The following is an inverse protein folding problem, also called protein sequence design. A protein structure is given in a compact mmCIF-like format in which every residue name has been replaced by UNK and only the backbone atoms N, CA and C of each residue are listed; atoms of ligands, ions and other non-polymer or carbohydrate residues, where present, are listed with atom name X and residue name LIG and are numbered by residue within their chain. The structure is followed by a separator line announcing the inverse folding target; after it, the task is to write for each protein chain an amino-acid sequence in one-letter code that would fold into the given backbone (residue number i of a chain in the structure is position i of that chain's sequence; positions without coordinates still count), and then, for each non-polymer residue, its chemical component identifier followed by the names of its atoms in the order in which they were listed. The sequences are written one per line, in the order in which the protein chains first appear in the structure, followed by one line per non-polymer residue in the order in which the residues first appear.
data_IF_043836914148
#
_entry.id   IF_043836914148
#
_cell.length_a   1.000
_cell.length_b   1.000
_cell.length_c   1.000
_cell.angle_alpha   90.00
_cell.angle_beta   90.00
_cell.angle_gamma   90.00
#
_symmetry.space_group_name_H-M   'P 1'
#
loop_
_entity.id
_entity.type
_entity.pdbx_description
1 polymer ?
#
# COMPACT_ATOMS: atom_id res chain seq x y z
N UNK A 1 32.43 43.75 -79.73
CA UNK A 1 31.71 43.22 -78.06
C UNK A 1 30.84 43.85 -78.12
N UNK A 2 29.62 43.03 -77.85
CA UNK A 2 28.36 43.25 -77.52
C UNK A 2 27.52 42.93 -76.15
N UNK A 3 26.99 43.55 -75.74
CA UNK A 3 26.10 43.44 -74.74
C UNK A 3 26.07 42.39 -74.12
N UNK A 4 25.18 42.72 -72.13
CA UNK A 4 23.64 42.87 -71.75
C UNK A 4 24.25 42.75 -70.29
N UNK A 5 23.34 43.51 -69.86
CA UNK A 5 23.23 43.91 -68.33
C UNK A 5 22.16 42.44 -67.68
N UNK A 6 22.19 41.83 -66.60
CA UNK A 6 21.25 41.34 -65.70
C UNK A 6 21.47 41.45 -64.50
N UNK A 7 19.94 42.22 -63.44
CA UNK A 7 20.06 42.16 -62.59
C UNK A 7 19.73 40.92 -61.73
N UNK A 8 20.15 40.69 -60.19
CA UNK A 8 19.89 39.38 -59.76
C UNK A 8 18.99 40.12 -58.09
N UNK A 9 18.06 39.87 -57.69
CA UNK A 9 17.73 39.94 -56.67
C UNK A 9 17.19 38.76 -55.82
N UNK A 10 17.48 38.66 -54.58
CA UNK A 10 16.50 37.75 -53.44
C UNK A 10 17.55 36.61 -52.64
N UNK A 11 17.77 36.89 -51.19
CA UNK A 11 17.30 35.64 -50.30
C UNK A 11 17.35 36.31 -49.00
N UNK A 12 16.24 36.28 -48.49
CA UNK A 12 16.18 35.79 -46.89
C UNK A 12 16.15 34.52 -46.18
N UNK A 13 17.10 34.27 -45.06
CA UNK A 13 17.10 33.31 -44.85
C UNK A 13 16.37 33.49 -43.60
N UNK A 14 15.25 33.44 -43.18
CA UNK A 14 14.55 33.21 -41.50
C UNK A 14 15.36 31.37 -41.14
N UNK A 15 16.50 31.50 -40.58
CA UNK A 15 16.62 30.19 -39.35
C UNK A 15 15.34 29.54 -38.51
N UNK A 16 14.53 28.90 -38.40
CA UNK A 16 13.99 28.57 -37.53
C UNK A 16 14.62 27.73 -37.06
N UNK A 17 15.52 27.91 -35.62
CA UNK A 17 15.66 26.99 -34.29
C UNK A 17 14.57 26.36 -33.57
N UNK A 18 14.71 25.24 -33.61
CA UNK A 18 13.99 24.29 -33.67
C UNK A 18 14.57 23.60 -32.16
N UNK A 19 14.22 24.60 -30.59
CA UNK A 19 14.49 23.72 -29.55
C UNK A 19 13.76 22.71 -29.29
N UNK A 20 14.49 21.74 -29.32
CA UNK A 20 13.79 20.04 -28.82
C UNK A 20 13.85 20.59 -27.34
N UNK A 21 13.34 20.71 -27.09
CA UNK A 21 12.88 19.92 -25.23
C UNK A 21 13.31 18.63 -25.20
N UNK A 22 14.61 18.47 -24.88
CA UNK A 22 14.63 17.30 -24.26
C UNK A 22 13.70 16.84 -22.82
N UNK A 23 12.60 16.07 -23.05
CA UNK A 23 12.83 15.49 -22.10
C UNK A 23 13.71 14.93 -20.73
N UNK A 24 13.84 15.47 -19.89
CA UNK A 24 14.31 14.76 -18.92
C UNK A 24 13.73 13.62 -17.91
N UNK A 25 13.98 12.23 -18.56
CA UNK A 25 13.78 11.27 -18.06
C UNK A 25 13.58 11.38 -16.43
N UNK A 26 12.79 11.99 -15.63
CA UNK A 26 12.71 12.49 -13.99
C UNK A 26 12.90 10.96 -13.80
N UNK A 27 13.59 10.61 -12.98
CA UNK A 27 14.47 9.35 -11.97
C UNK A 27 12.85 9.44 -10.25
N UNK A 28 12.99 8.35 -10.86
CA UNK A 28 11.35 7.66 -9.72
C UNK A 28 12.12 8.01 -8.24
N UNK A 29 10.69 8.49 -7.82
CA UNK A 29 11.00 8.92 -6.44
C UNK A 29 11.62 7.63 -5.65
N UNK A 30 12.58 7.54 -4.89
CA UNK A 30 12.83 6.36 -4.11
C UNK A 30 12.09 5.82 -3.15
N UNK A 31 10.85 6.24 -2.35
CA UNK A 31 9.99 5.72 -1.76
C UNK A 31 9.18 4.58 -2.78
N UNK A 32 9.44 4.97 -4.10
CA UNK A 32 9.24 3.80 -4.84
C UNK A 32 10.03 2.85 -5.88
N UNK A 33 11.32 3.33 -6.25
CA UNK A 33 12.16 2.76 -6.84
C UNK A 33 13.05 1.92 -5.96
N UNK A 34 13.25 2.23 -4.91
CA UNK A 34 13.92 1.34 -3.94
C UNK A 34 13.22 -0.27 -4.01
N UNK A 35 11.64 -0.22 -4.45
CA UNK A 35 10.83 -1.56 -4.76
C UNK A 35 10.57 -2.00 -5.93
N UNK A 36 10.17 -1.00 -6.84
CA UNK A 36 9.62 -1.42 -8.05
C UNK A 36 10.64 -0.08 -9.03
N UNK A 37 11.39 -1.08 -10.09
CA UNK A 37 11.58 -0.48 -11.43
C UNK A 37 10.82 0.21 -12.68
N UNK A 38 11.69 1.27 -12.56
CA UNK A 38 10.33 2.35 -13.51
C UNK A 38 9.88 1.72 -14.86
N UNK A 39 8.74 1.58 -15.09
CA UNK A 39 8.67 0.83 -16.33
C UNK A 39 8.52 -0.59 -16.22
N UNK A 40 9.02 -1.02 -15.71
CA UNK A 40 9.32 -3.05 -15.58
C UNK A 40 7.73 -3.60 -14.75
N UNK A 41 7.24 -4.43 -15.45
CA UNK A 41 6.45 -5.20 -14.98
C UNK A 41 6.56 -6.19 -14.01
N UNK A 42 6.52 -6.32 -12.38
CA UNK A 42 6.80 -7.44 -12.18
C UNK A 42 5.60 -7.97 -11.53
N UNK A 43 5.34 -9.35 -11.81
CA UNK A 43 4.21 -10.47 -11.75
C UNK A 43 4.16 -10.57 -10.18
N UNK A 44 2.62 -10.37 -9.89
CA UNK A 44 2.40 -10.00 -8.29
C UNK A 44 1.15 -11.37 -8.04
N UNK A 45 1.03 -11.40 -6.83
CA UNK A 45 0.07 -12.08 -6.13
C UNK A 45 -0.63 -11.37 -4.77
N UNK A 46 -1.84 -11.43 -4.91
CA UNK A 46 -2.67 -11.02 -3.74
C UNK A 46 -2.32 -12.14 -2.74
N UNK A 47 -2.25 -11.95 -1.49
CA UNK A 47 -1.90 -12.42 -0.92
C UNK A 47 -3.28 -12.29 0.74
N UNK A 48 -3.35 -13.42 1.36
CA UNK A 48 -3.82 -13.39 3.01
C UNK A 48 -3.11 -14.19 3.78
N UNK A 49 -3.21 -13.67 5.44
CA UNK A 49 -2.28 -14.12 6.20
C UNK A 49 -3.70 -15.43 6.24
N UNK A 50 -2.94 -16.28 6.49
CA UNK A 50 -3.66 -17.67 7.20
C UNK A 50 -2.62 -18.41 8.37
N UNK A 51 -3.59 -18.09 9.45
CA UNK A 51 -2.95 -18.97 10.78
C UNK A 51 -2.96 -20.25 10.52
N UNK A 52 -3.11 -21.72 11.26
CA UNK A 52 -3.44 -22.97 11.40
C UNK A 52 -4.74 -22.90 11.92
N UNK A 53 -5.46 -24.17 11.32
CA UNK A 53 -6.45 -23.84 11.96
C UNK A 53 -7.20 -23.84 13.61
N UNK A 54 -6.13 -24.44 14.31
CA UNK A 54 -6.30 -24.93 15.79
C UNK A 54 -6.39 -23.59 16.27
N UNK A 55 -5.95 -22.49 15.55
CA UNK A 55 -6.08 -21.01 16.62
C UNK A 55 -7.49 -20.57 16.49
N UNK A 56 -8.51 -21.17 15.88
CA UNK A 56 -10.05 -20.69 16.17
C UNK A 56 -10.19 -21.37 17.36
N UNK A 57 -10.07 -21.84 17.87
CA UNK A 57 -10.46 -22.46 19.54
C UNK A 57 -10.38 -21.40 20.32
N UNK A 58 -8.89 -20.91 20.21
CA UNK A 58 -8.46 -19.58 21.03
C UNK A 58 -9.25 -18.69 20.80
N UNK A 59 -9.58 -18.33 19.77
CA UNK A 59 -10.26 -17.06 19.02
C UNK A 59 -11.19 -17.15 19.44
N UNK A 60 -12.13 -18.05 19.07
CA UNK A 60 -13.63 -18.45 19.68
C UNK A 60 -13.65 -18.14 21.44
N UNK A 61 -12.80 -18.66 22.42
CA UNK A 61 -12.54 -17.97 23.20
C UNK A 61 -12.79 -16.87 24.15
N UNK A 62 -11.80 -15.75 23.24
CA UNK A 62 -11.97 -14.53 23.09
C UNK A 62 -12.80 -14.04 22.75
N UNK A 63 -13.63 -14.45 21.81
CA UNK A 63 -14.24 -13.84 21.15
C UNK A 63 -16.13 -14.05 22.09
N UNK A 64 -15.94 -15.26 22.98
CA UNK A 64 -16.55 -15.69 24.21
C UNK A 64 -16.99 -14.22 24.92
N UNK A 65 -15.67 -14.31 25.60
CA UNK A 65 -15.48 -13.88 26.73
C UNK A 65 -15.67 -12.07 26.46
N UNK A 66 -15.42 -11.35 25.27
CA UNK A 66 -15.41 -10.09 24.64
C UNK A 66 -16.90 -9.92 24.50
N UNK A 67 -17.76 -10.96 24.27
CA UNK A 67 -19.69 -11.17 24.50
C UNK A 67 -19.63 -10.99 25.74
N UNK A 68 -19.28 -11.12 26.41
CA UNK A 68 -19.50 -11.66 28.11
C UNK A 68 -19.50 -10.26 28.71
N UNK A 69 -18.44 -9.59 28.54
CA UNK A 69 -17.73 -8.33 28.80
C UNK A 69 -17.27 -7.72 27.83
N UNK A 70 -18.36 -6.53 27.03
CA UNK A 70 -18.09 -5.60 25.73
C UNK A 70 -17.77 -4.30 26.11
N UNK A 71 -17.82 -4.09 27.34
CA UNK A 71 -17.57 -2.78 28.15
C UNK A 71 -16.11 -2.78 28.31
N UNK A 72 -15.55 -3.83 29.16
CA UNK A 72 -14.42 -4.18 29.38
C UNK A 72 -13.69 -4.22 28.08
N UNK A 73 -13.80 -4.84 26.73
CA UNK A 73 -13.61 -5.42 26.00
C UNK A 73 -13.00 -4.28 24.91
N UNK A 74 -14.14 -3.38 25.25
CA UNK A 74 -13.65 -2.05 24.14
C UNK A 74 -12.72 -1.24 24.72
N UNK A 75 -12.37 -1.18 26.29
CA UNK A 75 -11.11 -0.21 26.66
C UNK A 75 -10.35 -1.13 26.80
N UNK A 76 -9.86 -2.62 26.81
CA UNK A 76 -9.01 -3.11 26.95
C UNK A 76 -8.15 -3.02 25.38
N UNK A 77 -9.07 -3.68 24.17
CA UNK A 77 -8.34 -3.49 22.92
C UNK A 77 -7.69 -2.32 22.74
N UNK A 78 -7.87 -1.18 23.19
CA UNK A 78 -7.69 0.08 22.63
C UNK A 78 -5.70 -0.02 22.82
N UNK A 79 -5.61 -1.13 24.17
CA UNK A 79 -3.97 -1.29 23.85
C UNK A 79 -3.28 -1.99 22.75
N UNK A 80 -3.83 -2.56 21.98
CA UNK A 80 -3.69 -3.28 20.98
C UNK A 80 -2.54 -2.24 20.21
N UNK A 81 -1.49 -3.48 20.00
CA UNK A 81 -0.72 -3.01 18.38
C UNK A 81 -0.99 -3.17 17.64
N UNK A 82 -1.99 -2.45 16.22
CA UNK A 82 -2.17 -2.58 15.26
C UNK A 82 -2.05 -4.15 14.57
N UNK A 83 -2.54 -4.86 14.25
CA UNK A 83 -2.00 -6.29 13.71
C UNK A 83 -0.90 -7.30 14.37
N UNK A 84 -0.75 -6.92 16.14
CA UNK A 84 -0.49 -7.90 16.72
C UNK A 84 -1.07 -8.47 17.99
N UNK A 85 -1.28 -9.09 18.38
CA UNK A 85 -2.14 -10.22 19.34
C UNK A 85 -2.50 -9.24 20.26
N UNK A 86 -3.37 -9.25 20.70
CA UNK A 86 -3.88 -8.60 22.24
C UNK A 86 -2.77 -9.65 23.84
N UNK A 87 -1.79 -8.37 23.95
CA UNK A 87 -1.61 -8.92 25.48
C UNK A 87 -2.37 -9.54 26.65
N UNK A 88 -1.58 -10.47 26.84
CA UNK A 88 -2.42 -11.92 28.05
C UNK A 88 -3.37 -10.95 28.67
N UNK A 89 -4.72 -11.68 29.03
CA UNK A 89 -5.26 -10.79 30.33
C UNK A 89 -6.29 -12.22 30.65
N UNK A 90 -6.52 -12.22 32.18
CA UNK A 90 -7.46 -13.64 32.29
C UNK A 90 -9.03 -13.63 31.92
N UNK A 91 -9.51 -12.26 31.65
CA UNK A 91 -10.70 -12.05 31.17
C UNK A 91 -10.79 -11.84 29.21
N UNK A 92 -9.68 -12.50 29.05
CA UNK A 92 -9.85 -12.93 27.59
C UNK A 92 -9.89 -14.25 27.21
N UNK A 93 -10.66 -15.07 28.30
CA UNK A 93 -11.30 -16.49 28.53
C UNK A 93 -9.82 -17.37 28.03
N UNK A 94 -8.99 -17.16 28.25
CA UNK A 94 -7.63 -18.02 27.98
C UNK A 94 -6.58 -18.27 29.30
N UNK A 95 -6.33 -19.46 29.40
CA UNK A 95 -5.67 -19.65 30.63
C UNK A 95 -4.25 -18.92 30.20
N UNK A 96 -3.10 -19.23 30.97
CA UNK A 96 -2.33 -18.77 31.10
C UNK A 96 -1.50 -19.61 29.32
N UNK A 97 -1.12 -21.08 29.71
CA UNK A 97 -1.17 -22.06 28.86
C UNK A 97 -1.98 -22.16 27.07
N UNK A 98 -3.05 -21.92 27.30
CA UNK A 98 -4.09 -21.19 26.11
C UNK A 98 -3.21 -19.89 25.54
N UNK A 99 -3.14 -18.82 26.08
CA UNK A 99 -2.65 -17.79 25.37
C UNK A 99 -0.87 -18.13 24.52
N UNK A 100 0.03 -19.12 25.73
CA UNK A 100 1.07 -19.39 25.25
C UNK A 100 0.57 -20.07 23.80
N UNK A 101 0.13 -21.10 23.73
CA UNK A 101 0.07 -21.97 22.69
C UNK A 101 -0.93 -21.18 21.34
N UNK A 102 -1.63 -20.65 21.75
CA UNK A 102 -2.30 -19.04 20.49
C UNK A 102 -1.52 -18.41 20.17
N UNK A 103 -0.35 -18.16 21.06
CA UNK A 103 0.94 -17.47 20.37
C UNK A 103 1.98 -18.35 19.40
N UNK A 104 2.77 -19.46 20.03
CA UNK A 104 2.92 -20.37 19.17
C UNK A 104 2.09 -20.68 17.70
N UNK A 105 0.87 -20.80 17.81
CA UNK A 105 0.18 -20.92 16.61
C UNK A 105 -0.07 -19.68 15.53
N UNK A 106 0.02 -18.25 16.25
CA UNK A 106 -0.23 -17.46 15.55
C UNK A 106 1.42 -17.27 14.42
N UNK A 107 2.70 -17.58 15.41
CA UNK A 107 3.72 -17.31 14.96
C UNK A 107 3.86 -18.06 13.66
N UNK A 108 2.76 -19.35 13.61
CA UNK A 108 2.75 -20.04 12.29
C UNK A 108 2.21 -19.88 10.77
N UNK A 109 1.77 -18.57 11.17
CA UNK A 109 0.89 -17.81 10.27
C UNK A 109 1.90 -17.83 8.77
N UNK A 110 0.75 -17.86 7.52
CA UNK A 110 1.49 -18.06 6.46
C UNK A 110 0.79 -17.21 5.45
N UNK A 111 1.77 -16.24 4.76
CA UNK A 111 0.97 -15.96 3.35
C UNK A 111 0.97 -16.20 1.96
N UNK A 112 -0.74 -16.71 1.87
CA UNK A 112 -1.06 -17.93 1.20
C UNK A 112 -1.72 -16.87 -0.36
N UNK A 113 -1.33 -17.23 -1.33
CA UNK A 113 -1.89 -16.58 -2.43
C UNK A 113 -3.44 -16.58 -2.54
N UNK A 114 -3.89 -15.69 -3.06
CA UNK A 114 -5.57 -15.48 -3.23
C UNK A 114 -5.77 -16.29 -4.20
N UNK A 115 -6.57 -17.51 -4.73
CA UNK A 115 -7.14 -18.20 -6.18
C UNK A 115 -7.73 -16.92 -6.85
N UNK A 116 -6.75 -16.99 -8.30
CA UNK A 116 -7.70 -15.88 -8.98
C UNK A 116 -6.60 -14.74 -8.77
N UNK A 117 -5.89 -14.67 -7.88
CA UNK A 117 -4.92 -13.55 -7.00
C UNK A 117 -4.04 -13.07 -8.03
N UNK A 118 -3.28 -13.46 -9.04
CA UNK A 118 -2.02 -12.90 -9.77
C UNK A 118 -2.93 -11.79 -10.32
N UNK A 119 -1.50 -10.86 -10.32
CA UNK A 119 -1.47 -9.48 -10.41
C UNK A 119 0.04 -9.09 -11.44
N UNK A 120 0.04 -8.36 -11.98
CA UNK A 120 1.03 -7.23 -12.49
C UNK A 120 0.51 -5.80 -11.80
N UNK A 121 2.37 -5.90 -11.23
CA UNK A 121 2.33 -4.13 -10.88
C UNK A 121 3.52 -3.42 -11.45
N UNK A 122 3.29 -2.67 -11.91
CA UNK A 122 4.42 -1.69 -12.86
C UNK A 122 4.12 -0.34 -12.21
N UNK A 123 5.47 0.15 -12.34
CA UNK A 123 5.51 1.52 -11.39
C UNK A 123 5.67 2.81 -12.61
N UNK A 124 4.71 3.80 -12.79
CA UNK A 124 4.78 4.36 -14.21
C UNK A 124 4.59 6.38 -13.45
N UNK A 125 5.41 7.01 -14.58
CA UNK A 125 5.05 8.25 -14.52
C UNK A 125 3.71 8.81 -14.54
N UNK A 126 2.60 9.56 -14.20
CA UNK A 126 1.50 9.74 -14.82
C UNK A 126 1.77 11.39 -15.09
N UNK A 127 2.49 11.83 -14.92
CA UNK A 127 2.76 13.34 -15.76
C UNK A 127 4.33 13.92 -14.75
N UNK A 128 5.06 15.24 -15.14
CA UNK A 128 6.49 15.51 -14.31
C UNK A 128 5.68 15.46 -12.70
N UNK A 129 6.32 14.88 -11.90
CA UNK A 129 6.21 15.40 -10.22
C UNK A 129 5.11 14.15 -9.96
N UNK A 130 4.26 13.26 -10.64
CA UNK A 130 3.64 12.81 -10.20
C UNK A 130 3.48 10.69 -10.55
N UNK A 131 3.52 10.60 -10.03
CA UNK A 131 3.56 8.69 -10.01
C UNK A 131 2.68 7.91 -9.63
N UNK A 132 2.58 6.93 -10.41
CA UNK A 132 1.33 5.66 -10.14
C UNK A 132 1.79 4.20 -10.08
N UNK A 133 1.39 3.52 -9.36
CA UNK A 133 1.63 1.70 -9.32
C UNK A 133 0.56 1.23 -10.17
N UNK A 134 0.88 0.64 -11.50
CA UNK A 134 -0.49 0.40 -12.22
C UNK A 134 -0.29 -1.25 -11.46
N UNK A 135 -1.35 -1.59 -11.29
CA UNK A 135 -1.89 -3.19 -11.39
C UNK A 135 -3.01 -3.30 -11.64
N UNK A 136 -2.63 -4.71 -12.21
CA UNK A 136 -3.79 -5.54 -13.06
C UNK A 136 -4.94 -6.50 -12.11
N UNK A 137 -5.70 -6.95 -12.66
CA UNK A 137 -6.94 -8.22 -11.97
C UNK A 137 -7.51 -7.49 -11.39
N UNK A 138 -7.49 -8.22 -10.24
CA UNK A 138 -8.17 -8.15 -8.59
C UNK A 138 -7.42 -6.86 -7.95
N UNK A 139 -6.55 -6.37 -8.07
CA UNK A 139 -5.13 -5.04 -7.52
C UNK A 139 -6.01 -4.12 -8.37
N UNK A 140 -6.89 -4.12 -9.67
CA UNK A 140 -6.80 -2.56 -10.76
C UNK A 140 -7.05 -1.26 -9.82
N UNK A 141 -7.86 -1.26 -8.47
CA UNK A 141 -8.53 -0.38 -7.90
C UNK A 141 -7.45 0.52 -7.23
N UNK A 142 -6.08 -0.23 -6.83
CA UNK A 142 -5.00 0.85 -6.77
C UNK A 142 -4.32 1.21 -7.87
N UNK A 143 -4.53 1.24 -9.13
CA UNK A 143 -3.88 2.32 -10.09
C UNK A 143 -4.69 3.35 -9.87
N UNK A 144 -5.83 3.39 -9.16
CA UNK A 144 -6.46 5.07 -9.02
C UNK A 144 -5.26 5.81 -8.29
N UNK A 145 -4.73 5.99 -7.37
CA UNK A 145 -4.12 6.21 -6.34
C UNK A 145 -2.87 6.83 -7.50
N UNK A 146 -2.45 8.43 -7.40
CA UNK A 146 -1.76 9.38 -7.59
C UNK A 146 -0.73 9.76 -6.46
N UNK A 147 1.01 9.66 -6.30
CA UNK A 147 1.52 10.05 -5.46
C UNK A 147 2.07 11.14 -6.03
N UNK A 148 2.48 12.11 -5.73
CA UNK A 148 2.57 13.94 -5.53
C UNK A 148 3.99 14.03 -5.12
N UNK A 149 5.50 13.73 -6.12
CA UNK A 149 6.47 13.75 -5.35
C UNK A 149 6.71 15.09 -4.72
N UNK A 150 6.63 16.37 -5.10
CA UNK A 150 6.75 17.67 -3.95
C UNK A 150 6.00 17.60 -3.07
N UNK A 151 4.83 16.84 -2.63
CA UNK A 151 4.20 17.60 -2.06
C UNK A 151 4.31 16.01 -0.31
N UNK A 152 4.87 15.17 -1.20
CA UNK A 152 5.33 13.53 0.03
C UNK A 152 3.22 13.53 0.39
N UNK A 153 2.94 13.30 -0.75
CA UNK A 153 1.10 13.16 -0.68
C UNK A 153 0.64 12.22 -1.89
N UNK A 154 -0.12 10.91 -1.23
CA UNK A 154 -0.90 10.00 -2.32
C UNK A 154 -2.42 10.75 -2.36
N UNK A 155 -2.83 10.99 -3.93
CA UNK A 155 -4.21 11.85 -4.27
C UNK A 155 -5.07 9.95 -4.39
N UNK A 156 -6.08 10.41 -3.91
CA UNK A 156 -7.26 8.86 -4.24
C UNK A 156 -8.42 9.73 -4.69
N UNK A 157 -9.41 8.80 -4.61
CA UNK A 157 -10.87 9.30 -5.06
C UNK A 157 -11.43 10.27 -3.50
N UNK A 158 -10.51 9.51 -2.66
CA UNK A 158 -11.16 10.15 -1.10
C UNK A 158 -10.67 11.25 -0.91
N UNK A 159 -9.17 11.52 -1.10
CA UNK A 159 -8.65 12.92 -0.71
C UNK A 159 -7.32 12.37 -0.63
N UNK A 160 -6.19 13.31 -0.27
CA UNK A 160 -4.84 13.25 0.26
C UNK A 160 -4.54 12.93 1.16
N UNK A 161 -3.80 10.95 1.08
CA UNK A 161 -3.47 10.81 1.81
C UNK A 161 -1.83 10.79 2.17
N UNK A 162 -1.71 11.98 3.54
CA UNK A 162 -0.73 11.93 3.98
C UNK A 162 0.43 11.16 4.57
N UNK A 163 1.96 11.99 4.25
CA UNK A 163 2.79 10.99 4.62
C UNK A 163 2.83 10.63 6.57
N UNK A 164 3.11 9.35 6.55
CA UNK A 164 3.16 8.82 7.92
C UNK A 164 4.37 8.40 8.12
N UNK A 165 5.30 8.38 9.26
CA UNK A 165 5.85 7.42 9.41
C UNK A 165 6.30 6.23 8.93
N UNK A 166 7.55 6.21 8.52
CA UNK A 166 8.08 5.25 7.88
C UNK A 166 7.65 3.63 8.40
N UNK A 167 7.57 2.30 8.11
CA UNK A 167 6.81 1.21 8.44
C UNK A 167 8.45 0.40 8.68
N UNK A 168 8.17 0.14 10.09
CA UNK A 168 9.01 -0.97 11.04
C UNK A 168 8.32 -2.02 11.64
N UNK A 169 7.90 -2.75 11.21
CA UNK A 169 6.19 -3.08 11.31
C UNK A 169 7.17 -4.18 12.51
N UNK A 170 6.58 -5.00 13.72
CA UNK A 170 6.56 -5.86 14.53
C UNK A 170 6.58 -7.07 13.79
N UNK A 171 7.65 -8.12 13.85
CA UNK A 171 7.53 -9.49 13.52
C UNK A 171 5.89 -10.19 13.70
N UNK A 172 5.44 -9.77 15.06
CA UNK A 172 4.38 -10.69 15.28
C UNK A 172 2.91 -9.67 14.65
N UNK A 173 3.38 -8.63 13.77
CA UNK A 173 2.52 -8.34 13.15
C UNK A 173 1.72 -9.10 12.29
N UNK A 174 0.25 -8.76 12.24
CA UNK A 174 -0.25 -9.78 10.78
C UNK A 174 0.71 -10.27 9.66
N UNK A 175 1.05 -9.34 9.54
CA UNK A 175 1.67 -9.64 7.89
C UNK A 175 3.31 -9.90 8.15
N UNK A 176 3.74 -9.91 9.43
CA UNK A 176 5.29 -10.46 9.56
C UNK A 176 6.14 -9.13 9.35
N UNK A 177 7.23 -9.47 9.41
CA UNK A 177 7.76 -7.66 9.47
C UNK A 177 8.16 -7.45 8.71
N UNK A 178 7.78 -6.43 7.94
CA UNK A 178 8.19 -5.19 6.87
C UNK A 178 8.58 -4.23 7.21
N UNK A 179 8.98 -3.64 6.27
CA UNK A 179 9.88 -2.03 6.33
C UNK A 179 8.97 -1.20 4.88
N UNK A 180 9.37 -0.31 4.85
CA UNK A 180 8.61 0.77 4.03
C UNK A 180 8.26 2.16 4.00
N UNK A 181 7.12 2.65 3.26
CA UNK A 181 6.09 3.63 3.72
C UNK A 181 5.14 3.86 3.49
N UNK A 182 4.26 4.46 3.69
CA UNK A 182 2.87 4.55 4.19
C UNK A 182 2.01 5.90 4.27
N UNK A 183 1.04 6.39 3.58
CA UNK A 183 0.33 7.34 3.71
C UNK A 183 -1.47 7.01 3.88
N UNK A 184 -1.76 7.88 4.72
CA UNK A 184 -3.09 7.62 5.48
C UNK A 184 -4.10 8.96 5.31
N UNK A 185 -5.41 8.43 4.33
CA UNK A 185 -6.24 9.96 4.66
C UNK A 185 -7.49 9.26 5.95
N UNK A 186 -7.76 10.08 6.66
CA UNK A 186 -8.38 9.86 7.40
C UNK A 186 -9.63 11.48 7.89
N UNK A 187 -10.87 10.99 7.55
CA UNK A 187 -12.24 11.90 7.77
C UNK A 187 -12.96 11.76 8.90
N UNK A 188 -13.66 12.40 9.15
CA UNK A 188 -14.75 12.29 10.33
C UNK A 188 -15.76 13.41 10.35
N UNK A 189 -16.90 12.77 10.38
CA UNK A 189 -18.02 13.76 10.43
C UNK A 189 -18.90 13.04 11.04
N UNK A 190 -20.26 14.14 10.93
CA UNK A 190 -21.56 13.72 11.76
C UNK A 190 -21.68 12.45 11.16
N UNK A 191 -21.49 11.63 10.03
CA UNK A 191 -22.31 10.88 9.47
C UNK A 191 -21.50 9.78 9.87
N UNK A 192 -20.11 9.89 9.55
CA UNK A 192 -18.87 8.75 10.24
C UNK A 192 -17.42 9.24 9.74
N UNK A 193 -16.71 8.26 9.21
CA UNK A 193 -15.32 8.09 9.46
C UNK A 193 -15.28 7.39 8.84
N UNK A 194 -14.11 7.91 7.47
CA UNK A 194 -13.49 7.42 6.54
C UNK A 194 -11.89 7.25 6.61
N UNK A 195 -11.50 6.13 6.29
CA UNK A 195 -9.53 5.65 6.85
C UNK A 195 -9.35 4.76 5.64
N UNK A 196 -8.34 5.24 4.97
CA UNK A 196 -8.00 4.88 3.65
C UNK A 196 -6.33 5.07 3.58
N UNK A 197 -5.50 3.93 4.12
CA UNK A 197 -3.96 3.50 4.22
C UNK A 197 -3.62 2.80 2.61
N UNK A 198 -2.41 3.73 2.36
CA UNK A 198 -1.29 2.89 1.14
C UNK A 198 -0.53 2.91 1.74
N UNK A 199 0.29 1.43 1.17
CA UNK A 199 1.66 1.30 1.76
C UNK A 199 2.51 0.19 1.05
N UNK A 200 3.43 0.81 0.41
CA UNK A 200 4.92 -0.08 -0.18
C UNK A 200 5.83 -0.89 0.84
N UNK A 201 6.77 -1.80 0.78
CA UNK A 201 7.71 -1.87 1.19
C UNK A 201 8.33 -3.22 0.78
N UNK A 202 9.31 -3.71 1.86
CA UNK A 202 9.95 -5.15 2.16
C UNK A 202 9.39 -5.61 2.87
N UNK A 203 9.37 -7.28 2.28
CA UNK A 203 9.21 -7.94 3.27
C UNK A 203 10.56 -8.92 3.95
N UNK A 204 10.54 -8.27 5.38
CA UNK A 204 11.83 -8.51 5.64
C UNK A 204 12.67 -9.89 5.73
N UNK A 205 13.87 -9.95 5.07
CA UNK A 205 14.17 -11.64 5.31
C UNK A 205 14.03 -12.06 3.73
N UNK A 206 13.27 -11.60 2.87
CA UNK A 206 12.58 -12.45 1.77
C UNK A 206 13.02 -11.56 0.46
N UNK A 207 12.68 -11.73 -0.81
CA UNK A 207 12.63 -11.71 -1.85
C UNK A 207 11.92 -10.60 -2.38
N UNK A 208 10.58 -10.87 -1.67
CA UNK A 208 9.34 -10.20 -1.91
C UNK A 208 9.24 -8.58 -1.33
N UNK A 209 8.77 -7.72 -2.69
CA UNK A 209 7.99 -6.49 -1.60
C UNK A 209 6.67 -6.57 -1.88
N UNK A 210 5.95 -5.40 -1.27
CA UNK A 210 4.84 -5.69 -0.47
C UNK A 210 4.02 -4.62 -0.88
N UNK A 211 2.62 -4.54 -1.33
CA UNK A 211 1.59 -3.20 -1.66
C UNK A 211 0.68 -3.38 -0.30
N UNK A 212 -0.15 -2.49 0.71
CA UNK A 212 -0.85 -2.93 1.59
C UNK A 212 -1.83 -1.65 1.12
N UNK A 213 -3.21 -2.00 0.81
CA UNK A 213 -4.21 -1.27 0.50
C UNK A 213 -5.77 -1.29 1.71
N UNK A 214 -5.69 -0.62 1.97
CA UNK A 214 -6.79 -0.13 3.04
C UNK A 214 -8.54 0.41 2.73
N UNK A 215 -9.01 0.50 3.17
CA UNK A 215 -10.21 1.17 2.86
C UNK A 215 -10.95 1.38 3.73
N UNK A 216 -11.49 1.89 4.95
CA UNK A 216 -12.51 1.90 5.93
C UNK A 216 -13.85 2.87 6.06
N UNK A 217 -14.92 2.37 5.85
CA UNK A 217 -15.96 3.22 6.45
C UNK A 217 -16.58 3.26 7.69
N UNK A 218 -16.96 3.57 8.51
CA UNK A 218 -17.94 3.57 9.62
C UNK A 218 -19.20 4.35 10.19
N UNK A 219 -20.08 4.26 10.35
CA UNK A 219 -20.85 4.99 10.71
C UNK A 219 -20.90 5.80 11.86
N UNK A 220 -21.22 7.13 12.04
CA UNK A 220 -21.61 7.57 13.59
C UNK A 220 -21.36 6.97 14.68
N UNK A 221 -23.04 5.77 14.75
CA UNK A 221 -22.95 4.74 15.77
C UNK A 221 -21.69 3.67 15.96
N UNK A 222 -20.87 3.64 14.64
CA UNK A 222 -19.38 2.93 14.97
C UNK A 222 -19.89 1.63 13.89
N UNK A 223 -20.80 1.13 13.31
CA UNK A 223 -21.19 0.12 12.05
C UNK A 223 -19.75 0.30 11.55
N UNK A 224 -19.30 -0.69 10.99
CA UNK A 224 -18.45 -0.86 9.71
C UNK A 224 -19.96 -0.61 8.57
N UNK A 225 -19.42 0.07 7.20
CA UNK A 225 -20.32 0.26 6.51
C UNK A 225 -19.71 -0.14 5.20
N UNK A 226 -18.38 0.28 5.20
CA UNK A 226 -17.25 -0.69 4.02
C UNK A 226 -15.64 -1.00 4.73
N UNK A 227 -16.00 -1.90 3.90
CA UNK A 227 -14.20 -2.98 4.34
C UNK A 227 -13.35 -3.46 3.55
N UNK A 228 -12.28 -2.75 2.77
CA UNK A 228 -11.72 -3.39 1.92
C UNK A 228 -10.08 -3.45 2.38
N UNK A 229 -9.47 -4.21 2.38
CA UNK A 229 -7.99 -5.19 2.51
C UNK A 229 -7.67 -5.94 1.18
N UNK A 230 -6.44 -5.09 0.81
CA UNK A 230 -5.76 -5.99 -0.44
C UNK A 230 -4.36 -5.79 0.18
N UNK A 231 -4.18 -7.18 0.03
CA UNK A 231 -2.20 -7.04 0.52
C UNK A 231 -1.97 -7.71 -1.50
N UNK A 232 -0.79 -7.09 -1.78
CA UNK A 232 -0.04 -8.27 -2.72
C UNK A 232 1.47 -7.78 -2.68
N UNK A 233 1.85 -9.21 -2.74
CA UNK A 233 3.45 -9.06 -2.61
C UNK A 233 4.01 -9.31 -4.16
N UNK A 234 4.73 -9.21 -4.30
CA UNK A 234 5.93 -8.87 -5.92
C UNK A 234 7.53 -9.36 -5.89
N UNK A 235 7.90 -9.73 -6.66
CA UNK A 235 9.30 -9.64 -6.29
C UNK A 235 10.05 -8.86 -6.76
N UNK A 236 10.98 -8.16 -5.73
CA UNK A 236 11.97 -7.28 -6.14
C UNK A 236 13.08 -8.15 -7.17
N UNK A 237 13.59 -6.67 -7.81
CA UNK A 237 14.45 -6.93 -8.84
C UNK A 237 15.88 -7.10 -7.46
N UNK A 238 17.02 -7.89 -8.22
CA UNK A 238 18.25 -7.87 -7.36
C UNK A 238 18.41 -8.30 -6.01
N UNK A 239 17.34 -9.31 -5.55
CA UNK A 239 17.10 -10.10 -3.91
C UNK A 239 16.74 -11.23 -4.28
#
# INVERSE_FOLDING_TARGET
MKQVIRSLGVAAVAAHALLALEAVAQEAPEVFSNYLELGTSARGQMVVVEPPKEINRYVAKVEEAARADPAWFKVYSKSAKPGIPLPFHEKLGLSKEDYADYNKLWDERKMVPVKDGNVVVRLEQAKPGEWMIRVSGKGAPLSLLRYQQGKDVVKSPNGELARLKDIDADPRSILGRWTGHEWRFQEEDTLGKIKENFGIGTLVGTKWGILVYRLQETSSTGKLLFDRSMVIRFPMKGK
#
